data_IF_516807193288
#
_entry.id   IF_516807193288
#
_cell.length_a   1.000
_cell.length_b   1.000
_cell.length_c   1.000
_cell.angle_alpha   90.00
_cell.angle_beta   90.00
_cell.angle_gamma   90.00
#
_symmetry.space_group_name_H-M   'P 1'
#
loop_
_entity.id
_entity.type
_entity.pdbx_description
1 polymer ?
#
# COMPACT_ATOMS: atom_id res chain seq x y z
N UNK A 1 -15.54 -6.57 14.22
CA UNK A 1 -15.45 -5.12 13.56
C UNK A 1 -13.92 -5.44 13.44
N UNK A 2 -13.51 -5.60 12.20
CA UNK A 2 -12.40 -5.49 11.33
C UNK A 2 -11.71 -3.86 11.29
N UNK A 3 -10.13 -4.37 12.14
CA UNK A 3 -9.51 -3.06 12.28
C UNK A 3 -8.08 -3.12 11.13
N UNK A 4 -7.82 -2.06 10.56
CA UNK A 4 -6.70 -1.90 10.23
C UNK A 4 -5.84 -1.40 11.27
N UNK A 5 -4.78 -2.10 10.98
CA UNK A 5 -3.86 -1.69 12.20
C UNK A 5 -2.24 -2.09 12.13
N UNK A 6 -0.85 -1.71 12.19
CA UNK A 6 0.32 -1.98 12.06
C UNK A 6 0.32 -3.04 13.10
N UNK A 7 -0.64 -2.84 13.93
CA UNK A 7 0.53 -4.37 15.16
C UNK A 7 -1.14 -4.68 15.97
N UNK A 8 -0.71 -5.87 16.54
CA UNK A 8 -2.13 -6.28 17.37
C UNK A 8 -2.32 -5.18 18.94
N UNK A 9 -0.97 -4.34 19.13
CA UNK A 9 -1.23 -3.36 20.20
C UNK A 9 -2.39 -2.38 19.68
N UNK A 10 -1.80 -1.63 18.75
CA UNK A 10 -2.57 -0.84 18.06
C UNK A 10 -3.88 -1.25 17.24
N UNK A 11 -4.07 -2.80 17.14
CA UNK A 11 -5.79 -2.84 16.47
C UNK A 11 -6.25 -2.88 18.07
N UNK A 12 -5.96 -3.57 19.34
CA UNK A 12 -6.68 -3.61 20.51
C UNK A 12 -6.99 -2.15 21.26
N UNK A 13 -6.03 -1.20 20.90
CA UNK A 13 -6.24 0.13 21.29
C UNK A 13 -7.08 0.86 20.69
N UNK A 14 -7.37 0.74 19.32
CA UNK A 14 -8.10 1.29 18.67
C UNK A 14 -9.56 0.84 18.68
N UNK A 15 -9.77 -0.68 18.72
CA UNK A 15 -11.05 -1.18 19.14
C UNK A 15 -11.30 -0.95 20.68
N UNK A 16 -10.42 -0.64 21.80
CA UNK A 16 -11.13 -0.47 23.23
C UNK A 16 -11.71 1.54 22.68
N UNK A 17 -11.57 2.41 22.24
CA UNK A 17 -11.79 3.50 21.70
C UNK A 17 -12.66 3.58 21.65
N UNK A 18 -13.28 2.83 19.86
CA UNK A 18 -14.60 2.53 19.66
C UNK A 18 -15.87 1.85 20.98
N UNK A 19 -15.15 1.19 21.84
CA UNK A 19 -15.47 0.31 22.62
C UNK A 19 -16.26 0.93 23.72
N UNK A 20 -15.01 2.06 24.12
CA UNK A 20 -15.39 3.12 24.94
C UNK A 20 -16.48 4.06 24.96
N UNK A 21 -16.56 4.50 23.43
CA UNK A 21 -17.67 5.35 22.64
C UNK A 21 -19.23 4.92 22.76
N UNK A 22 -19.16 3.66 22.95
CA UNK A 22 -20.28 2.60 23.31
C UNK A 22 -21.07 2.75 24.99
N UNK A 23 -19.80 3.74 25.60
CA UNK A 23 -20.42 4.13 27.10
C UNK A 23 -20.24 2.89 28.24
N UNK A 24 -19.26 2.23 27.83
CA UNK A 24 -18.41 1.40 28.59
C UNK A 24 -17.93 2.00 30.46
N UNK A 25 -17.53 1.44 31.57
CA UNK A 25 -17.05 2.21 32.42
C UNK A 25 -15.60 0.83 32.31
N UNK A 26 -15.79 -0.04 31.28
CA UNK A 26 -14.61 -0.71 31.83
C UNK A 26 -13.09 -0.23 31.32
N UNK A 27 -12.20 -0.53 32.20
CA UNK A 27 -10.68 0.10 32.02
C UNK A 27 -10.04 -1.02 30.98
N UNK A 28 -9.00 0.26 30.47
CA UNK A 28 -8.33 -1.26 29.20
C UNK A 28 -7.70 -1.96 29.39
N UNK A 29 -6.96 -2.39 30.64
CA UNK A 29 -6.23 -3.71 31.47
C UNK A 29 -7.26 -4.72 31.26
N UNK A 30 -8.76 -4.64 32.05
CA UNK A 30 -9.57 -5.67 31.89
C UNK A 30 -10.53 -5.91 30.77
N UNK A 31 -10.48 -4.74 29.67
CA UNK A 31 -10.42 -4.81 28.03
C UNK A 31 -9.27 -5.92 27.79
N UNK A 32 -8.49 -5.51 27.67
CA UNK A 32 -7.53 -6.32 27.21
C UNK A 32 -6.81 -7.65 27.33
N UNK A 33 -7.50 -8.08 28.40
CA UNK A 33 -7.83 -9.62 28.70
C UNK A 33 -9.33 -9.92 28.18
N UNK A 34 -9.87 -9.73 28.12
CA UNK A 34 -11.06 -10.22 27.17
C UNK A 34 -11.05 -10.53 25.65
N UNK A 35 -10.57 -9.51 25.24
CA UNK A 35 -10.33 -9.47 23.54
C UNK A 35 -9.54 -10.54 23.28
N UNK A 36 -9.58 -11.41 21.98
CA UNK A 36 -8.57 -11.56 20.94
C UNK A 36 -8.28 -10.78 19.83
N UNK A 37 -7.38 -11.06 19.57
CA UNK A 37 -7.10 -10.26 18.44
C UNK A 37 -6.40 -11.35 17.17
N UNK A 38 -7.17 -11.65 15.76
CA UNK A 38 -6.93 -12.95 15.25
C UNK A 38 -6.08 -11.82 13.98
N UNK A 39 -4.79 -12.22 13.41
CA UNK A 39 -4.49 -11.76 11.83
C UNK A 39 -4.72 -12.17 10.79
N UNK A 40 -6.08 -11.40 10.31
CA UNK A 40 -7.02 -12.40 8.87
C UNK A 40 -6.51 -12.07 8.11
N UNK A 41 -5.40 -11.63 7.66
CA UNK A 41 -4.09 -11.43 6.92
C UNK A 41 -4.97 -10.26 5.92
N UNK A 42 -4.19 -10.17 4.29
CA UNK A 42 -4.59 -8.83 3.47
C UNK A 42 -5.85 -9.29 2.57
N UNK A 43 -7.20 -9.46 3.14
CA UNK A 43 -8.54 -9.97 2.81
C UNK A 43 -8.79 -9.01 1.90
N UNK A 44 -9.05 -7.41 2.46
CA UNK A 44 -9.16 -6.19 1.87
C UNK A 44 -8.20 -5.30 1.64
N UNK A 45 -7.91 -5.13 0.55
CA UNK A 45 -7.01 -4.19 0.20
C UNK A 45 -7.26 -2.98 0.30
N UNK A 46 -8.59 -2.05 0.43
CA UNK A 46 -9.37 -1.39 0.29
C UNK A 46 -9.09 -0.41 1.75
N UNK A 47 -9.04 -1.50 2.92
CA UNK A 47 -8.76 -0.78 4.30
C UNK A 47 -7.21 0.12 4.25
N UNK A 48 -6.31 -0.49 3.58
CA UNK A 48 -4.97 0.32 3.43
C UNK A 48 -5.18 1.72 2.42
N UNK A 49 -6.51 1.96 1.90
CA UNK A 49 -6.37 3.14 1.26
C UNK A 49 -6.41 4.44 2.12
N UNK A 50 -5.32 5.73 1.76
CA UNK A 50 -4.93 6.84 1.98
C UNK A 50 -6.44 7.45 1.42
N UNK A 51 -6.69 8.94 1.86
CA UNK A 51 -7.35 9.60 1.18
C UNK A 51 -7.15 9.51 -0.31
N UNK A 52 -7.86 10.05 -0.59
CA UNK A 52 -7.83 9.45 -2.27
C UNK A 52 -7.40 10.95 -3.00
N UNK A 53 -8.09 12.40 -2.46
CA UNK A 53 -7.68 13.81 -2.78
C UNK A 53 -5.99 13.86 -2.35
N UNK A 54 -5.42 13.24 -1.36
CA UNK A 54 -4.01 13.63 -1.17
C UNK A 54 -3.16 12.44 -2.16
N UNK A 55 -3.84 11.36 -2.67
CA UNK A 55 -3.18 10.57 -4.03
C UNK A 55 -3.47 11.19 -4.91
N UNK A 56 -4.38 11.71 -5.41
CA UNK A 56 -4.40 11.97 -6.72
C UNK A 56 -3.47 13.50 -6.52
N UNK A 57 -3.45 14.32 -5.81
CA UNK A 57 -2.61 15.19 -5.74
C UNK A 57 -0.95 14.93 -5.79
N UNK A 58 -0.48 13.90 -5.19
CA UNK A 58 0.70 13.42 -5.44
C UNK A 58 0.79 12.92 -6.90
N UNK A 59 -0.05 12.22 -7.73
CA UNK A 59 -0.12 11.47 -9.14
C UNK A 59 0.48 12.72 -9.77
N UNK A 60 -0.49 13.96 -9.51
CA UNK A 60 -0.58 15.17 -9.94
C UNK A 60 1.46 15.51 -10.34
N UNK A 61 1.66 15.90 -9.01
CA UNK A 61 2.80 16.31 -8.35
C UNK A 61 4.00 15.62 -8.99
N UNK A 62 4.15 14.21 -9.38
CA UNK A 62 4.88 13.14 -9.98
C UNK A 62 5.02 12.98 -11.69
N UNK A 63 3.81 13.54 -11.43
CA UNK A 63 3.12 13.49 -13.44
C UNK A 63 2.91 12.26 -14.10
N UNK A 64 2.68 11.33 -12.71
CA UNK A 64 2.08 9.96 -12.96
C UNK A 64 0.01 9.88 -12.67
N UNK A 65 -0.57 10.66 -13.24
CA UNK A 65 -1.73 10.59 -13.38
C UNK A 65 -2.69 9.88 -13.56
N UNK A 66 -2.08 8.74 -14.66
CA UNK A 66 -2.94 7.64 -15.13
C UNK A 66 -2.79 6.78 -13.69
N UNK A 67 -1.84 6.65 -12.43
CA UNK A 67 -1.52 5.97 -11.52
C UNK A 67 -2.94 5.81 -10.85
N UNK A 68 -3.93 4.84 -10.46
CA UNK A 68 -4.65 4.41 -9.24
C UNK A 68 -4.59 3.73 -7.90
N UNK A 69 -5.04 4.15 -6.89
CA UNK A 69 -5.12 2.62 -6.01
C UNK A 69 -5.51 1.48 -6.23
N UNK A 70 -5.33 0.26 -5.91
CA UNK A 70 -5.72 -0.96 -6.55
C UNK A 70 -4.24 -1.16 -7.42
N UNK A 71 -4.32 -0.42 -8.43
CA UNK A 71 -3.30 -0.28 -9.68
C UNK A 71 -1.88 -1.77 -9.03
N UNK A 72 -1.80 -2.61 -10.15
CA UNK A 72 -0.51 -3.55 -9.44
C UNK A 72 0.79 -2.49 -10.86
N UNK A 73 1.70 -2.34 -9.60
CA UNK A 73 3.24 -2.69 -10.20
C UNK A 73 4.37 -3.41 -9.75
N UNK A 74 5.19 -3.25 -10.94
CA UNK A 74 6.54 -4.14 -10.49
C UNK A 74 7.62 -3.10 -10.12
N UNK A 75 8.13 -3.45 -9.08
CA UNK A 75 8.86 -2.49 -8.67
C UNK A 75 9.99 -3.26 -8.27
N UNK A 76 11.74 -2.72 -8.89
CA UNK A 76 12.82 -3.90 -9.04
C UNK A 76 12.88 -5.40 -9.09
N UNK A 77 11.40 -5.44 -9.83
CA UNK A 77 11.40 -6.99 -10.08
C UNK A 77 10.47 -7.64 -9.43
N UNK A 78 10.04 -7.31 -7.91
CA UNK A 78 8.95 -7.48 -7.24
C UNK A 78 7.26 -6.69 -7.39
N UNK A 79 6.25 -7.71 -7.64
CA UNK A 79 5.00 -7.43 -7.76
C UNK A 79 4.29 -6.46 -6.37
N UNK A 80 3.66 -5.63 -6.67
CA UNK A 80 2.79 -5.19 -5.36
C UNK A 80 1.96 -4.00 -6.02
N UNK A 81 0.63 -4.09 -5.10
CA UNK A 81 -0.46 -3.24 -5.04
C UNK A 81 -0.23 -1.63 -4.84
N UNK A 82 -1.14 -0.71 -5.46
CA UNK A 82 -0.95 0.61 -4.99
C UNK A 82 -1.89 0.77 -3.90
N UNK A 83 -1.87 1.25 -2.62
CA UNK A 83 -2.80 1.69 -1.44
C UNK A 83 -2.17 3.02 -1.20
N UNK A 84 -1.66 3.89 -1.52
CA UNK A 84 -1.87 5.30 -1.83
C UNK A 84 -0.25 6.25 -1.89
N UNK A 85 -0.18 6.93 -0.91
CA UNK A 85 1.03 7.89 -0.77
C UNK A 85 1.05 7.71 0.31
N UNK A 86 2.50 8.36 0.56
CA UNK A 86 3.34 9.03 1.69
C UNK A 86 4.17 10.25 1.46
N UNK A 87 3.64 11.26 1.54
CA UNK A 87 3.93 12.66 0.81
C UNK A 87 3.92 12.47 -0.72
N UNK A 88 5.49 12.14 -1.04
CA UNK A 88 5.79 12.51 -2.81
C UNK A 88 5.77 10.96 -3.27
N UNK A 89 5.67 9.90 -2.66
CA UNK A 89 6.06 8.69 -2.82
C UNK A 89 4.97 7.80 -2.89
N UNK A 90 4.33 6.85 -3.91
CA UNK A 90 3.89 6.00 -3.66
C UNK A 90 3.69 5.09 -2.11
N UNK A 91 2.77 4.92 -1.92
CA UNK A 91 2.29 3.60 -0.33
C UNK A 91 2.12 2.31 -1.19
N UNK A 92 3.23 1.32 -1.24
CA UNK A 92 2.59 0.07 -1.72
C UNK A 92 2.57 -1.19 -1.29
N UNK A 93 1.71 -2.11 -1.04
CA UNK A 93 1.97 -3.35 -0.27
C UNK A 93 2.84 -4.95 -1.32
N UNK A 94 3.67 -4.92 -1.10
CA UNK A 94 4.12 -6.18 -1.86
C UNK A 94 3.53 -7.68 -1.95
N UNK A 95 3.16 -8.16 -2.69
CA UNK A 95 2.62 -9.58 -3.07
C UNK A 95 3.63 -10.68 -1.53
N UNK A 96 2.82 -10.92 -0.90
CA UNK A 96 3.10 -11.56 0.06
C UNK A 96 3.64 -11.02 1.50
N UNK A 97 3.50 -9.63 1.35
CA UNK A 97 4.03 -8.94 2.94
C UNK A 97 2.54 -8.12 3.20
N UNK A 98 2.49 -8.00 4.34
CA UNK A 98 1.16 -7.72 5.21
C UNK A 98 1.38 -5.92 5.53
N UNK A 99 2.06 -5.56 5.39
CA UNK A 99 2.65 -4.14 5.40
C UNK A 99 3.19 -2.78 4.41
N UNK A 100 2.65 -1.74 4.41
CA UNK A 100 3.19 -0.88 3.77
C UNK A 100 4.34 -0.14 3.24
N UNK A 101 4.92 -0.48 2.24
CA UNK A 101 6.19 0.30 1.70
C UNK A 101 5.79 1.55 0.85
N UNK A 102 7.08 2.04 0.86
CA UNK A 102 7.17 3.45 0.17
C UNK A 102 7.84 3.34 -1.13
N UNK A 103 7.54 3.70 -2.39
CA UNK A 103 8.40 3.42 -3.36
C UNK A 103 7.86 4.80 -4.04
N UNK A 104 9.37 4.90 -4.53
CA UNK A 104 9.30 6.56 -5.45
C UNK A 104 8.82 5.84 -7.08
N UNK A 105 7.46 7.02 -7.42
CA UNK A 105 6.68 6.78 -8.46
C UNK A 105 7.40 6.39 -10.23
N UNK A 106 9.17 6.74 -10.04
CA UNK A 106 9.21 6.80 -11.30
C UNK A 106 10.92 5.84 -11.12
N UNK A 107 11.05 5.38 -10.12
CA UNK A 107 12.24 4.43 -9.64
C UNK A 107 12.15 3.31 -10.18
N UNK A 108 12.76 2.38 -11.47
CA UNK A 108 12.83 1.00 -11.03
C UNK A 108 11.46 0.25 -10.95
N UNK A 109 10.41 0.74 -12.00
CA UNK A 109 8.54 0.91 -11.38
C UNK A 109 8.00 0.75 -12.87
N UNK A 110 7.25 -0.44 -13.12
CA UNK A 110 6.11 -1.05 -14.40
C UNK A 110 5.00 -0.74 -13.88
N UNK A 111 3.90 0.16 -14.31
CA UNK A 111 2.39 0.00 -13.81
C UNK A 111 1.51 -0.40 -15.05
N UNK A 112 0.61 -1.48 -14.86
CA UNK A 112 -0.44 -2.13 -15.06
C UNK A 112 -1.32 -2.12 -15.27
N UNK A 113 -2.48 -2.21 -16.51
CA UNK A 113 -3.64 -1.90 -16.53
C UNK A 113 -3.99 -3.23 -15.85
N UNK A 114 -5.88 -3.45 -16.33
CA UNK A 114 -6.44 -4.57 -15.71
C UNK A 114 -5.98 -5.53 -16.11
N UNK A 115 -5.87 -5.81 -17.23
CA UNK A 115 -5.38 -7.41 -18.36
C UNK A 115 -3.93 -7.24 -18.49
N UNK A 116 -2.84 -6.80 -17.19
CA UNK A 116 -1.96 -6.87 -16.88
C UNK A 116 -1.06 -6.15 -17.94
N UNK A 117 -1.58 -5.51 -19.09
CA UNK A 117 -0.50 -4.87 -20.07
C UNK A 117 0.36 -3.84 -19.24
N UNK A 118 1.64 -3.69 -20.00
CA UNK A 118 2.35 -2.40 -19.10
C UNK A 118 1.89 -1.02 -19.75
N UNK A 119 1.42 -0.09 -18.96
CA UNK A 119 0.49 1.16 -19.19
C UNK A 119 2.24 2.02 -19.39
N UNK A 120 3.28 1.85 -18.60
CA UNK A 120 4.21 2.68 -18.21
C UNK A 120 5.42 1.98 -17.42
N UNK A 121 6.28 2.23 -17.85
CA UNK A 121 8.14 1.58 -17.76
C UNK A 121 9.20 2.59 -17.12
N UNK A 122 9.67 2.74 -16.32
CA UNK A 122 10.75 3.81 -15.97
C UNK A 122 11.70 3.13 -15.47
N UNK A 123 11.64 1.69 -15.75
CA UNK A 123 13.02 1.11 -15.26
C UNK A 123 14.52 1.53 -15.97
N UNK A 124 15.08 1.92 -15.67
CA UNK A 124 16.08 2.10 -16.56
C UNK A 124 16.79 1.15 -17.04
N UNK A 125 17.33 0.88 -18.29
CA UNK A 125 17.82 -0.23 -19.26
C UNK A 125 16.97 -0.47 -20.49
N UNK A 126 16.02 0.35 -20.55
CA UNK A 126 15.60 0.47 -22.60
C UNK A 126 16.40 1.67 -22.91
N UNK A 127 17.59 1.56 -23.02
CA UNK A 127 18.20 2.23 -24.37
C UNK A 127 18.67 0.75 -24.87
N UNK A 128 18.71 1.23 -26.31
CA UNK A 128 19.68 0.10 -27.51
C UNK A 128 20.14 -0.65 -26.70
N UNK A 129 20.23 -2.17 -27.57
CA UNK A 129 20.79 -3.23 -27.35
C UNK A 129 21.90 -2.97 -28.42
N UNK A 130 22.72 -2.18 -27.48
CA UNK A 130 24.32 -1.77 -28.55
C UNK A 130 24.89 -3.33 -28.95
N UNK A 131 25.16 -3.87 -29.70
CA UNK A 131 25.53 -5.00 -29.96
C UNK A 131 27.03 -4.34 -30.44
N UNK A 132 27.55 -4.71 -30.19
CA UNK A 132 29.31 -4.68 -30.42
C UNK A 132 29.90 -5.85 -31.69
N UNK A 133 29.47 -5.71 -33.44
CA UNK A 133 30.12 -6.70 -34.09
C UNK A 133 31.34 -6.72 -34.16
N UNK A 134 32.68 -7.51 -33.54
CA UNK A 134 33.33 -7.19 -34.21
C UNK A 134 34.02 -8.09 -35.82
N UNK A 135 34.96 -6.92 -36.12
CA UNK A 135 35.34 -7.02 -37.44
C UNK A 135 35.93 -8.28 -37.99
#
# INVERSE_FOLDING_TARGET
MELAAHSEAQAVSMYYKEFKENKTQMLFPVFKELVKCENLGLDNLEQFYVKEANFIRMCKYRKVEFARMGMRVQIAGKMATIVGNHKSDLLVIYDGFSYESKADPRWQIVYFDEAGAAIKDFRKGKGEFTTCIPS
#
